data_IF_714686434036
#
_entry.id   IF_714686434036
#
_cell.length_a   1.000
_cell.length_b   1.000
_cell.length_c   1.000
_cell.angle_alpha   90.00
_cell.angle_beta   90.00
_cell.angle_gamma   90.00
#
_symmetry.space_group_name_H-M   'P 1'
#
loop_
_entity.id
_entity.type
_entity.pdbx_description
1 polymer ?
#
# COMPACT_ATOMS: atom_id res chain seq x y z
N UNK A 1 -7.52 2.50 14.62
CA UNK A 1 -6.38 2.66 13.56
C UNK A 1 -4.94 1.90 14.37
N UNK A 2 -4.55 2.10 15.22
CA UNK A 2 -3.78 2.03 16.08
C UNK A 2 -3.37 0.72 16.11
N UNK A 3 -4.33 -0.09 16.74
CA UNK A 3 -4.64 -1.80 17.09
C UNK A 3 -4.29 -2.52 15.67
N UNK A 4 -4.84 -2.10 14.55
CA UNK A 4 -4.47 -2.64 13.14
C UNK A 4 -3.02 -2.71 12.44
N UNK A 5 -2.08 -1.68 12.87
CA UNK A 5 -0.68 -0.93 12.41
C UNK A 5 -0.27 -3.15 12.57
N UNK A 6 -0.01 -3.26 13.83
CA UNK A 6 0.64 -4.13 14.01
C UNK A 6 0.46 -5.63 13.36
N UNK A 7 -0.97 -5.76 13.25
CA UNK A 7 -1.29 -7.39 11.92
C UNK A 7 -1.07 -6.98 11.04
N UNK A 8 -0.90 -5.70 10.36
CA UNK A 8 -0.77 -5.51 9.02
C UNK A 8 0.69 -5.41 8.81
N UNK A 9 1.24 -4.83 10.04
CA UNK A 9 2.94 -4.55 8.97
C UNK A 9 3.55 -6.08 9.55
N UNK A 10 3.01 -7.20 10.45
CA UNK A 10 3.23 -8.58 10.14
C UNK A 10 2.96 -8.88 8.42
N UNK A 11 1.38 -8.99 8.60
CA UNK A 11 0.75 -9.75 7.29
C UNK A 11 1.55 -9.60 5.94
N UNK A 12 2.51 -7.75 5.89
CA UNK A 12 2.92 -7.52 4.84
C UNK A 12 4.42 -7.88 4.76
N UNK A 13 5.24 -8.14 6.28
CA UNK A 13 6.51 -8.65 6.33
C UNK A 13 6.45 -10.30 6.15
N UNK A 14 5.76 -11.09 6.10
CA UNK A 14 5.36 -12.18 5.67
C UNK A 14 5.91 -12.92 4.80
N UNK A 15 5.91 -11.94 3.62
CA UNK A 15 6.47 -11.94 2.08
C UNK A 15 5.30 -13.06 1.76
N UNK A 16 4.44 -13.41 1.85
CA UNK A 16 3.47 -14.37 1.16
C UNK A 16 2.56 -13.46 0.38
N UNK A 17 2.87 -14.09 -1.04
CA UNK A 17 1.86 -13.13 -1.83
C UNK A 17 0.38 -13.18 -1.43
N UNK A 18 -0.35 -14.13 -0.77
CA UNK A 18 -2.07 -14.23 -0.48
C UNK A 18 -1.82 -13.27 0.51
N UNK A 19 -1.30 -13.18 1.70
CA UNK A 19 -1.15 -12.49 2.97
C UNK A 19 -0.70 -10.78 3.04
N UNK A 20 -0.23 -10.35 1.56
CA UNK A 20 0.17 -9.19 1.19
C UNK A 20 -0.79 -8.97 0.64
N UNK A 21 -1.49 -9.41 -0.58
CA UNK A 21 -2.65 -9.21 -1.16
C UNK A 21 -3.80 -8.45 -0.47
N UNK A 22 -3.95 -9.58 0.55
CA UNK A 22 -5.34 -9.17 1.90
C UNK A 22 -4.67 -7.99 2.56
N UNK A 23 -3.73 -7.84 2.85
CA UNK A 23 -2.77 -6.52 4.01
C UNK A 23 -2.89 -5.21 2.89
N UNK A 24 -2.46 -5.13 1.68
CA UNK A 24 -2.69 -4.23 0.77
C UNK A 24 -3.83 -3.36 0.25
N UNK A 25 -5.07 -4.87 0.03
CA UNK A 25 -6.52 -4.26 -0.32
C UNK A 25 -7.38 -3.85 1.17
N UNK A 26 -6.76 -4.78 2.71
CA UNK A 26 -7.26 -3.81 3.69
C UNK A 26 -6.80 -2.63 3.52
N UNK A 27 -6.03 -1.99 3.58
CA UNK A 27 -5.53 -0.94 3.51
C UNK A 27 -6.27 0.01 2.81
N UNK A 28 -6.42 -0.25 1.32
CA UNK A 28 -7.43 0.41 0.42
C UNK A 28 -8.56 0.74 0.83
N UNK A 29 -9.18 -0.43 1.77
CA UNK A 29 -10.82 -0.52 1.82
C UNK A 29 -11.16 0.60 3.12
N UNK A 30 -10.09 0.25 4.16
CA UNK A 30 -9.53 1.78 5.51
C UNK A 30 -9.37 3.11 5.18
N UNK A 31 -8.56 3.07 4.28
CA UNK A 31 -8.39 4.63 3.91
C UNK A 31 -9.76 5.39 2.58
N UNK A 32 -10.59 4.27 1.93
CA UNK A 32 -11.36 4.82 1.26
C UNK A 32 -13.12 4.80 2.00
N UNK A 33 -12.92 4.49 3.57
CA UNK A 33 -13.94 3.95 3.87
C UNK A 33 -14.12 5.91 4.69
N UNK A 34 -13.24 6.58 4.77
CA UNK A 34 -13.26 7.86 5.57
C UNK A 34 -12.02 8.34 5.49
N UNK A 35 -12.74 9.72 5.24
CA UNK A 35 -11.47 10.96 4.51
C UNK A 35 -9.88 11.11 6.23
N UNK A 36 -11.00 11.19 7.48
CA UNK A 36 -9.88 10.96 8.08
C UNK A 36 -9.32 9.80 8.40
N UNK A 37 -9.68 8.40 7.81
CA UNK A 37 -8.82 7.41 8.30
C UNK A 37 -7.69 7.78 7.16
N UNK A 38 -7.26 8.02 5.84
CA UNK A 38 -5.96 8.48 5.69
C UNK A 38 -5.21 8.95 5.78
N UNK A 39 -5.39 10.45 6.83
CA UNK A 39 -4.42 11.02 7.50
C UNK A 39 -4.05 10.52 8.41
N UNK A 40 -4.89 9.85 9.10
CA UNK A 40 -4.59 9.41 10.15
C UNK A 40 -3.49 8.20 9.94
N UNK A 41 -3.10 7.19 9.25
CA UNK A 41 -2.12 6.25 8.68
C UNK A 41 -1.05 7.17 8.18
N UNK A 42 -0.82 8.13 7.74
CA UNK A 42 0.60 8.98 7.15
C UNK A 42 1.38 9.06 8.28
N UNK A 43 1.45 8.73 9.70
CA UNK A 43 2.41 8.71 10.76
C UNK A 43 2.71 7.29 10.19
N UNK A 44 2.04 6.38 9.76
CA UNK A 44 2.29 4.82 10.51
C UNK A 44 3.09 4.45 8.53
N UNK A 45 3.43 4.95 8.03
CA UNK A 45 3.66 4.94 6.35
C UNK A 45 5.28 4.40 6.44
N UNK A 46 5.89 4.93 7.38
CA UNK A 46 7.45 4.44 7.59
C UNK A 46 7.81 3.15 8.19
N UNK A 47 6.54 2.42 8.64
CA UNK A 47 6.36 0.90 9.39
C UNK A 47 5.68 0.35 8.68
N UNK A 48 4.47 0.79 7.42
CA UNK A 48 4.11 -0.27 6.15
C UNK A 48 4.86 -0.04 5.12
N UNK A 49 5.15 1.40 4.50
CA UNK A 49 5.55 1.05 3.52
C UNK A 49 6.99 0.82 2.74
N UNK A 50 8.31 0.67 3.64
CA UNK A 50 9.48 -0.02 2.74
C UNK A 50 9.03 -1.29 2.26
N UNK A 51 8.32 -2.23 2.97
CA UNK A 51 8.25 -3.33 2.18
C UNK A 51 7.73 -3.51 0.74
N UNK A 52 7.08 -2.37 0.37
CA UNK A 52 6.02 -1.89 -1.08
C UNK A 52 7.58 -2.02 -1.57
N UNK A 53 8.35 -1.29 -1.56
CA UNK A 53 9.98 -1.33 -2.57
C UNK A 53 10.13 -2.51 -3.20
N UNK A 54 9.94 -3.45 -2.08
CA UNK A 54 10.84 -4.53 -2.33
C UNK A 54 9.90 -5.65 -3.90
N UNK A 55 8.59 -5.03 -3.83
CA UNK A 55 7.53 -6.11 -4.75
C UNK A 55 7.29 -5.02 -5.92
N UNK A 56 7.09 -3.65 -5.63
CA UNK A 56 6.77 -2.76 -6.49
C UNK A 56 7.36 -3.05 -8.39
N UNK A 57 8.83 -3.61 -7.64
CA UNK A 57 9.32 -4.34 -9.25
C UNK A 57 8.77 -5.84 -9.53
N UNK A 58 8.61 -6.35 -8.28
CA UNK A 58 8.36 -7.69 -9.10
C UNK A 58 6.84 -7.70 -9.69
N UNK A 59 7.26 -7.98 -11.14
CA UNK A 59 5.80 -8.32 -12.20
C UNK A 59 5.78 -9.66 -11.96
N UNK A 60 5.88 -10.96 -11.41
CA UNK A 60 5.66 -11.96 -11.74
C UNK A 60 6.83 -13.17 -10.35
N UNK A 61 5.60 -12.51 -8.95
CA UNK A 61 5.69 -13.09 -7.60
C UNK A 61 4.92 -14.55 -8.18
N UNK A 62 4.90 -15.34 -8.47
CA UNK A 62 4.10 -17.02 -8.45
C UNK A 62 2.73 -16.85 -9.63
N UNK A 63 3.08 -17.46 -10.26
CA UNK A 63 1.92 -17.99 -10.93
C UNK A 63 1.18 -19.29 -9.68
N UNK A 64 -0.14 -18.85 -9.55
CA UNK A 64 -1.23 -19.75 -9.09
C UNK A 64 -2.62 -18.58 -9.72
N UNK A 65 -3.35 -19.35 -10.80
CA UNK A 65 -4.17 -18.52 -11.21
C UNK A 65 -5.24 -18.26 -10.28
N UNK A 66 -5.34 -17.31 -10.18
CA UNK A 66 -6.84 -16.91 -9.60
C UNK A 66 -7.13 -15.98 -10.81
N UNK A 67 -8.28 -16.66 -11.82
CA UNK A 67 -8.83 -16.87 -12.72
C UNK A 67 -10.01 -15.34 -12.99
N UNK A 68 -9.46 -14.57 -11.82
CA UNK A 68 -10.37 -13.76 -11.58
C UNK A 68 -9.37 -11.92 -11.44
N UNK A 69 -8.22 -11.87 -11.02
CA UNK A 69 -7.57 -10.96 -10.75
C UNK A 69 -6.18 -10.93 -11.45
N UNK A 70 -6.04 -10.66 -12.73
CA UNK A 70 -5.21 -10.41 -13.59
C UNK A 70 -4.11 -8.95 -13.40
N UNK A 71 -4.42 -9.03 -11.70
CA UNK A 71 -3.34 -7.56 -11.51
C UNK A 71 -1.85 -7.99 -10.81
N UNK A 72 -0.91 -7.95 -11.02
CA UNK A 72 0.42 -8.38 -10.50
C UNK A 72 0.27 -7.45 -9.15
N UNK A 73 1.29 -7.69 -8.16
CA UNK A 73 1.21 -7.32 -7.26
C UNK A 73 1.91 -5.97 -7.01
N UNK A 74 2.43 -6.39 -7.91
CA UNK A 74 3.06 -4.18 -8.47
C UNK A 74 2.32 -3.68 -8.65
N UNK A 75 1.18 -3.86 -9.53
CA UNK A 75 0.25 -3.07 -9.92
C UNK A 75 -0.97 -2.32 -8.72
N UNK A 76 -1.09 -3.67 -7.90
CA UNK A 76 -1.79 -3.16 -6.92
C UNK A 76 -0.95 -2.49 -5.62
N UNK A 77 0.33 -2.32 -5.66
CA UNK A 77 0.53 -1.70 -5.09
C UNK A 77 0.86 -0.05 -5.74
N UNK A 78 1.27 -0.20 -6.90
CA UNK A 78 0.78 1.74 -7.38
C UNK A 78 -0.29 2.30 -7.43
N UNK A 79 -1.74 1.39 -7.15
CA UNK A 79 -2.48 1.69 -7.13
C UNK A 79 -2.99 2.04 -5.33
N UNK A 80 -2.35 1.36 -4.70
CA UNK A 80 -2.71 1.71 -2.97
C UNK A 80 -1.80 3.00 -2.97
N UNK A 81 -0.42 3.47 -3.58
CA UNK A 81 0.22 4.46 -2.92
C UNK A 81 -0.99 5.35 -3.35
N UNK A 82 -1.12 5.11 -4.56
CA UNK A 82 -1.83 6.39 -5.62
C UNK A 82 -3.17 6.64 -4.21
N UNK A 83 -4.08 5.65 -3.69
CA UNK A 83 -5.22 5.89 -2.83
C UNK A 83 -4.61 6.71 -1.58
N UNK A 84 -3.02 6.30 -1.34
CA UNK A 84 -2.75 6.93 0.14
C UNK A 84 -2.67 8.30 -0.44
N UNK A 85 -2.25 8.29 -1.38
CA UNK A 85 -1.47 9.91 -1.69
C UNK A 85 -3.11 10.78 -1.49
N UNK A 86 -4.20 10.11 -2.34
CA UNK A 86 -5.31 11.05 -2.74
C UNK A 86 -6.07 11.38 -1.24
N UNK A 87 -6.05 10.29 0.01
CA UNK A 87 -6.42 10.13 0.99
C UNK A 87 -5.99 10.65 2.36
N UNK A 88 -4.75 10.98 2.09
CA UNK A 88 -3.68 11.15 3.46
C UNK A 88 -3.46 12.56 3.47
N UNK A 89 -4.30 13.01 3.05
CA UNK A 89 -4.05 14.84 3.09
C UNK A 89 -3.03 15.69 2.57
N UNK A 90 -2.42 16.73 2.66
CA UNK A 90 -1.22 17.37 2.08
C UNK A 90 0.10 17.10 2.37
N UNK A 91 0.44 16.09 3.40
CA UNK A 91 1.77 15.81 3.95
C UNK A 91 1.68 13.79 3.42
N UNK A 92 0.69 13.52 2.79
CA UNK A 92 0.64 12.12 1.97
C UNK A 92 1.49 11.85 0.73
N UNK A 93 2.28 12.44 -0.08
CA UNK A 93 2.61 12.76 -0.83
C UNK A 93 4.32 12.88 -0.40
N UNK A 94 4.82 13.51 0.53
CA UNK A 94 5.81 13.70 1.18
C UNK A 94 6.51 12.60 1.84
N UNK A 95 5.39 12.08 2.35
CA UNK A 95 5.66 10.78 3.16
C UNK A 95 6.07 9.21 2.54
N UNK A 96 5.29 9.36 1.37
CA UNK A 96 5.24 8.22 0.57
C UNK A 96 6.59 8.53 0.10
N UNK A 97 6.92 9.57 -0.51
CA UNK A 97 7.97 10.01 -1.61
C UNK A 97 9.42 9.51 -0.87
N UNK A 98 9.27 9.95 0.69
CA UNK A 98 10.32 9.97 1.67
C UNK A 98 10.66 7.69 1.37
N UNK A 99 9.48 7.03 1.86
CA UNK A 99 9.97 5.79 2.23
C UNK A 99 9.66 5.53 0.58
N UNK A 100 9.59 5.53 -0.63
CA UNK A 100 9.40 5.17 -1.94
C UNK A 100 9.76 6.21 -2.99
N UNK A 101 11.39 6.25 -2.97
CA UNK A 101 11.62 7.26 -3.47
C UNK A 101 11.11 7.82 -5.05
N UNK A 102 11.17 6.54 -5.66
CA UNK A 102 10.22 5.79 -7.22
C UNK A 102 9.29 6.34 -7.04
N UNK A 103 8.41 6.52 -6.76
CA UNK A 103 7.08 6.98 -6.11
C UNK A 103 6.63 8.08 -7.23
N UNK A 104 6.26 8.42 -8.44
CA UNK A 104 5.54 9.80 -8.57
C UNK A 104 3.85 10.16 -8.45
N UNK A 105 4.22 11.44 -8.26
CA UNK A 105 2.46 12.15 -7.98
C UNK A 105 1.31 11.74 -8.96
N UNK A 106 0.48 10.83 -8.75
CA UNK A 106 -0.80 11.08 -9.44
C UNK A 106 -2.10 12.07 -9.26
N UNK A 107 -2.01 12.30 -8.67
CA UNK A 107 -3.26 13.72 -8.08
C UNK A 107 -2.85 15.00 -8.43
N UNK A 108 -1.06 15.05 -8.17
CA UNK A 108 -0.92 16.56 -8.59
C UNK A 108 -0.24 17.08 -10.05
N UNK A 109 -1.72 16.82 -11.01
CA UNK A 109 -1.34 17.69 -12.46
C UNK A 109 -2.62 18.33 -12.37
#
# INVERSE_FOLDING_TARGET
IRSQILPLKRALNSKDPKAMRKAIHLIQVMVKSGEQIGEALVPYYRQLLPIFNIFKGQRNMGDEMDFGSKRNLGAMIEDTLTVLETHGGEDAFINIKYMIPTYESRVLN
#
